data_IF_501465496026
#
_entry.id   IF_501465496026
#
_cell.length_a   1.000
_cell.length_b   1.000
_cell.length_c   1.000
_cell.angle_alpha   90.00
_cell.angle_beta   90.00
_cell.angle_gamma   90.00
#
_symmetry.space_group_name_H-M   'P 1'
#
loop_
_entity.id
_entity.type
_entity.pdbx_description
1 polymer ?
#
# COMPACT_ATOMS: atom_id res chain seq x y z
N UNK A 1 -6.88 -8.27 3.71
CA UNK A 1 -6.46 -9.70 3.52
C UNK A 1 -5.74 -10.04 4.38
N UNK A 2 -5.86 -11.19 5.03
CA UNK A 2 -4.84 -12.07 6.12
C UNK A 2 -4.18 -13.20 5.24
N UNK A 3 -3.36 -13.72 5.70
CA UNK A 3 -2.46 -14.56 5.11
C UNK A 3 -1.73 -15.44 5.75
N UNK A 4 -1.76 -16.82 6.00
CA UNK A 4 -1.16 -17.17 6.87
C UNK A 4 -0.42 -18.90 6.24
N UNK A 5 0.60 -19.08 6.69
CA UNK A 5 1.64 -19.78 6.40
C UNK A 5 1.59 -21.14 6.84
N UNK A 6 1.74 -22.78 6.32
CA UNK A 6 1.22 -23.50 6.89
C UNK A 6 2.63 -24.71 6.51
N UNK A 7 3.26 -25.09 7.66
CA UNK A 7 4.31 -25.79 7.54
C UNK A 7 3.95 -26.92 8.15
N UNK A 8 4.10 -27.85 7.40
CA UNK A 8 3.77 -29.70 8.33
C UNK A 8 2.20 -29.43 8.11
N UNK A 9 1.55 -29.71 9.81
CA UNK A 9 0.52 -29.87 10.31
C UNK A 9 -0.23 -28.83 10.99
N UNK A 10 0.65 -27.34 11.14
CA UNK A 10 0.48 -25.96 11.42
C UNK A 10 0.20 -25.10 11.01
N UNK A 11 -0.71 -24.15 11.25
CA UNK A 11 -1.05 -22.81 10.56
C UNK A 11 -0.23 -21.92 11.29
N UNK A 12 0.08 -20.90 10.83
CA UNK A 12 0.64 -19.83 11.45
C UNK A 12 0.31 -17.87 10.53
N UNK A 13 -0.22 -17.11 11.58
CA UNK A 13 0.10 -15.72 11.41
C UNK A 13 1.00 -15.19 10.69
N UNK A 14 0.87 -14.47 9.52
CA UNK A 14 1.66 -14.26 8.29
C UNK A 14 1.75 -13.02 8.08
N UNK A 15 1.12 -12.64 7.40
CA UNK A 15 0.92 -10.71 6.81
C UNK A 15 -0.38 -10.62 7.05
N UNK A 16 -0.68 -9.49 6.87
CA UNK A 16 -2.10 -8.74 6.51
C UNK A 16 -1.56 -7.74 5.65
N UNK A 17 -2.65 -8.17 4.56
CA UNK A 17 -2.10 -6.65 3.43
C UNK A 17 -3.63 -5.58 3.79
N UNK A 18 -3.22 -4.56 3.68
CA UNK A 18 -4.22 -3.25 3.85
C UNK A 18 -3.98 -2.60 2.06
N UNK A 19 -4.83 -2.11 1.76
CA UNK A 19 -5.15 -1.21 0.89
C UNK A 19 -5.66 0.15 1.05
N UNK A 20 -5.49 0.88 1.35
CA UNK A 20 -5.63 2.36 1.61
C UNK A 20 -6.36 3.40 0.37
N UNK A 21 -7.40 4.29 0.86
CA UNK A 21 -8.05 4.73 -0.28
C UNK A 21 -7.55 6.02 -0.91
N UNK A 22 -5.97 6.28 -0.40
CA UNK A 22 -5.15 6.88 -1.15
C UNK A 22 -3.89 6.14 -1.74
N UNK A 23 -4.32 5.22 -1.91
CA UNK A 23 -3.67 3.98 -3.15
C UNK A 23 -2.31 3.47 -2.25
N UNK A 24 -1.72 3.63 -0.92
CA UNK A 24 -1.14 2.82 -0.51
C UNK A 24 -1.49 1.52 -0.30
N UNK A 25 -0.08 0.78 -0.42
CA UNK A 25 -0.27 -0.52 0.53
C UNK A 25 0.54 -0.90 1.55
N UNK A 26 -0.36 -1.03 2.65
CA UNK A 26 0.52 -1.94 3.98
C UNK A 26 0.44 -3.04 3.81
N UNK A 27 1.69 -3.63 4.02
CA UNK A 27 2.21 -5.08 4.20
C UNK A 27 2.46 -5.44 6.12
N UNK A 28 1.61 -5.53 6.57
CA UNK A 28 1.16 -5.74 8.16
C UNK A 28 1.82 -7.02 8.53
N UNK A 29 2.87 -7.21 9.72
CA UNK A 29 3.37 -8.66 10.15
C UNK A 29 2.85 -8.80 11.62
N UNK A 30 2.11 -9.74 12.18
CA UNK A 30 1.32 -9.86 13.17
C UNK A 30 1.90 -10.67 14.37
N UNK A 31 2.78 -11.33 13.48
CA UNK A 31 4.18 -12.49 14.37
C UNK A 31 5.19 -11.24 14.58
N UNK A 32 5.97 -10.02 14.13
CA UNK A 32 6.70 -9.74 14.11
C UNK A 32 6.38 -8.52 15.65
N UNK A 33 6.94 -9.22 16.57
CA UNK A 33 7.20 -8.17 17.88
C UNK A 33 7.92 -7.14 17.76
N UNK A 34 8.22 -5.75 18.28
CA UNK A 34 9.12 -5.15 18.40
C UNK A 34 10.76 -5.55 19.46
N UNK A 35 10.19 -6.44 20.00
CA UNK A 35 11.39 -6.86 21.33
C UNK A 35 12.04 -7.78 21.32
N UNK A 36 11.54 -8.88 20.09
CA UNK A 36 12.34 -10.52 20.48
C UNK A 36 13.55 -10.26 19.57
N UNK A 37 14.66 -10.21 19.88
CA UNK A 37 16.08 -10.26 18.92
C UNK A 37 15.95 -11.02 17.49
N UNK A 38 16.08 -10.34 17.00
CA UNK A 38 15.72 -10.44 15.58
C UNK A 38 16.66 -9.67 14.65
N UNK A 39 17.26 -9.92 13.26
CA UNK A 39 18.51 -9.33 12.83
C UNK A 39 17.85 -8.30 11.76
N UNK A 40 17.74 -7.08 11.49
CA UNK A 40 18.11 -6.27 10.39
C UNK A 40 18.61 -5.68 9.82
N UNK A 41 18.75 -6.09 8.28
CA UNK A 41 19.84 -5.27 7.98
C UNK A 41 19.62 -5.03 6.64
N UNK A 42 20.84 -3.94 5.82
CA UNK A 42 20.44 -3.17 4.34
C UNK A 42 21.64 -4.41 3.50
N UNK A 43 20.88 -4.73 2.13
CA UNK A 43 21.87 -5.68 1.36
C UNK A 43 21.26 -4.39 -0.09
N UNK A 44 22.76 -4.54 -0.71
CA UNK A 44 22.57 -4.58 -2.52
C UNK A 44 22.70 -5.51 -3.16
N UNK A 45 21.90 -5.32 -3.81
CA UNK A 45 21.50 -6.77 -5.42
C UNK A 45 22.35 -6.08 -6.08
N UNK A 46 23.78 -6.31 -6.48
CA UNK A 46 24.43 -5.77 -7.94
C UNK A 46 23.88 -6.64 -9.60
N UNK A 47 23.57 -6.60 -10.21
CA UNK A 47 23.34 -6.91 -11.60
C UNK A 47 24.95 -7.24 -11.88
N UNK A 48 25.68 -8.56 -11.62
CA UNK A 48 26.70 -9.08 -12.31
C UNK A 48 26.65 -9.52 -14.08
N UNK A 49 26.95 -8.80 -15.17
CA UNK A 49 26.25 -9.10 -16.60
C UNK A 49 26.74 -10.38 -16.89
N UNK A 50 27.17 -11.10 -16.63
CA UNK A 50 27.50 -12.62 -16.61
C UNK A 50 27.30 -13.31 -15.89
N UNK A 51 26.74 -13.31 -14.89
CA UNK A 51 25.95 -14.54 -14.11
C UNK A 51 24.84 -14.60 -13.31
N UNK A 52 23.67 -15.29 -13.57
CA UNK A 52 22.47 -15.45 -13.21
C UNK A 52 22.35 -15.06 -11.97
N UNK A 53 23.43 -15.02 -11.08
CA UNK A 53 23.60 -14.61 -9.60
C UNK A 53 23.76 -13.21 -9.52
N UNK A 54 23.08 -12.47 -8.61
CA UNK A 54 23.52 -11.62 -8.43
C UNK A 54 24.47 -11.26 -7.21
N UNK A 55 25.70 -10.07 -7.21
CA UNK A 55 26.69 -10.08 -6.26
C UNK A 55 25.86 -9.74 -4.80
N UNK A 56 25.56 -9.98 -4.13
CA UNK A 56 25.19 -9.83 -2.41
C UNK A 56 26.06 -8.81 -1.57
N UNK A 57 25.99 -7.80 -1.27
CA UNK A 57 27.01 -7.11 -0.66
C UNK A 57 25.72 -6.90 0.97
N UNK A 58 26.63 -6.93 1.88
CA UNK A 58 25.89 -6.79 3.19
C UNK A 58 26.51 -5.41 3.37
N UNK A 59 25.67 -4.49 3.65
CA UNK A 59 26.07 -2.70 3.62
C UNK A 59 25.88 -2.55 5.23
N UNK A 60 25.19 -3.39 5.90
CA UNK A 60 24.67 -3.02 7.43
C UNK A 60 23.84 -3.88 7.86
N UNK A 61 24.67 -3.98 9.23
CA UNK A 61 23.72 -5.11 10.34
C UNK A 61 23.39 -4.22 11.44
N UNK A 62 22.08 -4.01 11.69
CA UNK A 62 21.68 -3.32 13.41
C UNK A 62 20.95 -4.53 14.01
N UNK A 63 21.35 -4.57 15.64
CA UNK A 63 20.40 -5.37 16.02
C UNK A 63 19.18 -4.62 16.53
N UNK A 64 18.06 -4.90 16.33
CA UNK A 64 16.56 -4.11 17.32
C UNK A 64 17.19 -3.48 18.29
N UNK A 65 16.95 -2.14 18.16
CA UNK A 65 16.96 -1.24 19.50
C UNK A 65 15.51 -1.04 19.96
N UNK A 66 15.47 -0.25 21.20
CA UNK A 66 13.83 -0.96 21.88
C UNK A 66 12.86 0.16 20.81
N UNK A 67 12.19 -0.61 19.77
CA UNK A 67 10.73 0.33 19.22
C UNK A 67 9.43 0.18 19.81
N UNK A 68 9.63 1.23 20.68
CA UNK A 68 7.80 1.21 21.11
C UNK A 68 7.21 1.35 19.73
N UNK A 69 5.56 0.17 20.56
CA UNK A 69 4.24 0.28 19.86
C UNK A 69 4.33 -1.07 18.94
N UNK A 70 3.35 -1.59 18.99
CA UNK A 70 2.12 -2.88 18.52
C UNK A 70 2.79 -3.69 17.73
N UNK A 71 3.24 -3.57 16.57
CA UNK A 71 3.15 -4.54 15.43
C UNK A 71 4.00 -3.85 14.37
N UNK A 72 5.40 -4.53 13.53
CA UNK A 72 5.73 -4.07 12.11
C UNK A 72 4.92 -4.32 11.44
N UNK A 73 4.87 -3.07 10.17
CA UNK A 73 4.71 -3.02 8.99
C UNK A 73 5.34 -2.60 8.14
N UNK A 74 5.47 -2.49 7.20
CA UNK A 74 5.59 -2.16 5.89
C UNK A 74 4.76 -1.18 4.57
N UNK A 75 4.78 0.32 4.88
CA UNK A 75 3.53 0.66 3.73
C UNK A 75 4.67 1.57 2.35
N UNK A 76 3.87 1.00 1.73
CA UNK A 76 4.68 1.06 0.14
C UNK A 76 3.27 2.15 -0.65
N UNK A 77 3.58 3.76 -0.67
CA UNK A 77 2.88 4.83 -0.48
C UNK A 77 2.53 5.27 -2.50
N UNK A 78 1.63 5.67 -2.60
CA UNK A 78 1.47 6.01 -4.44
C UNK A 78 2.46 6.86 -5.11
N UNK A 79 3.39 7.55 -4.27
CA UNK A 79 4.05 8.24 -4.68
C UNK A 79 5.20 7.38 -4.94
N UNK A 80 5.60 5.79 -4.39
CA UNK A 80 6.87 5.09 -4.22
C UNK A 80 7.69 5.32 -3.54
N UNK A 81 7.15 6.08 -2.49
CA UNK A 81 8.32 5.73 -1.34
C UNK A 81 7.67 4.71 -0.36
N UNK A 82 8.70 3.51 0.15
CA UNK A 82 8.49 2.49 1.09
C UNK A 82 9.05 3.04 2.12
N UNK A 83 8.58 3.06 3.44
CA UNK A 83 8.52 3.03 4.57
C UNK A 83 8.25 2.03 5.76
N UNK A 84 9.43 1.44 6.39
CA UNK A 84 9.41 0.29 7.29
C UNK A 84 9.42 0.87 8.82
N UNK A 85 8.02 0.49 8.97
CA UNK A 85 7.63 1.33 10.34
C UNK A 85 7.91 0.07 11.48
N UNK A 86 8.84 0.54 12.49
CA UNK A 86 9.13 -0.14 13.59
C UNK A 86 10.22 -1.46 13.62
N UNK A 87 11.41 -0.90 12.34
CA UNK A 87 12.16 -1.05 11.94
C UNK A 87 13.54 -0.50 11.56
N UNK A 88 14.47 -0.89 11.87
CA UNK A 88 15.62 0.16 12.10
C UNK A 88 16.07 0.55 10.49
N UNK A 89 15.42 0.27 9.31
CA UNK A 89 15.49 1.04 8.22
C UNK A 89 15.15 2.37 7.38
N UNK A 90 15.85 2.99 6.96
CA UNK A 90 15.50 4.09 6.30
C UNK A 90 14.51 3.86 5.05
N UNK A 91 13.62 4.91 4.75
CA UNK A 91 12.68 4.75 3.44
C UNK A 91 13.20 4.38 2.37
N UNK A 92 12.78 3.78 1.22
CA UNK A 92 13.04 3.44 0.06
C UNK A 92 12.31 4.48 -0.90
N UNK A 93 13.07 4.82 -2.00
CA UNK A 93 12.02 5.44 -3.19
C UNK A 93 12.41 4.71 -4.54
N UNK A 94 10.94 3.87 -4.39
CA UNK A 94 10.86 3.09 -6.36
C UNK A 94 9.75 3.66 -6.88
N UNK A 95 9.18 3.12 -7.90
CA UNK A 95 8.50 3.53 -8.69
C UNK A 95 6.82 3.54 -8.12
N UNK A 96 6.27 4.81 -8.34
CA UNK A 96 4.76 5.50 -8.14
C UNK A 96 4.35 3.80 -8.13
N UNK A 97 3.07 3.77 -7.50
CA UNK A 97 2.01 2.66 -7.66
C UNK A 97 1.22 3.00 -8.70
N UNK A 98 1.18 4.08 -9.15
CA UNK A 98 0.22 4.30 -10.48
C UNK A 98 0.54 3.98 -11.86
N UNK A 99 2.35 3.97 -11.88
CA UNK A 99 3.19 3.73 -13.14
C UNK A 99 4.01 2.79 -12.74
N UNK A 100 4.05 1.87 -12.09
CA UNK A 100 5.01 0.52 -12.23
C UNK A 100 5.23 -0.13 -13.43
N UNK A 101 6.35 0.04 -13.69
CA UNK A 101 6.90 -0.67 -15.08
C UNK A 101 7.69 -1.59 -15.20
N UNK A 102 8.73 -2.22 -13.97
CA UNK A 102 9.39 -3.46 -13.55
C UNK A 102 9.21 -3.78 -12.05
N UNK A 103 9.74 -4.79 -12.15
CA UNK A 103 10.00 -5.48 -10.66
C UNK A 103 10.04 -4.72 -9.91
N UNK A 104 9.95 -4.11 -8.97
CA UNK A 104 10.16 -3.65 -7.60
C UNK A 104 10.43 -4.30 -6.69
N UNK A 105 11.31 -5.09 -6.12
CA UNK A 105 11.54 -5.87 -4.63
C UNK A 105 11.95 -4.35 -3.80
N UNK A 106 11.29 -4.79 -2.62
CA UNK A 106 11.43 -3.71 -1.49
C UNK A 106 11.81 -4.72 0.12
N UNK A 107 11.91 -5.24 0.05
CA UNK A 107 11.88 -6.79 1.52
C UNK A 107 11.79 -7.65 1.39
N UNK A 108 12.33 -8.62 1.98
CA UNK A 108 13.05 -10.12 2.36
C UNK A 108 12.97 -10.20 3.82
N UNK A 109 11.98 -10.83 4.12
CA UNK A 109 12.28 -12.09 5.07
C UNK A 109 12.48 -13.27 5.20
N UNK A 110 13.59 -13.47 5.79
CA UNK A 110 14.03 -15.01 5.93
C UNK A 110 14.50 -15.39 7.03
N UNK A 111 13.21 -17.33 6.62
CA UNK A 111 13.07 -17.73 8.63
C UNK A 111 13.29 -19.29 8.20
N UNK A 112 14.16 -19.84 9.30
CA UNK A 112 14.47 -21.16 9.33
C UNK A 112 13.54 -21.93 10.04
N UNK A 113 13.21 -21.81 11.36
CA UNK A 113 12.34 -22.34 12.56
C UNK A 113 10.91 -20.73 12.66
N UNK A 114 9.68 -21.51 12.41
CA UNK A 114 8.27 -21.03 12.89
C UNK A 114 8.23 -20.71 14.48
N UNK A 115 9.24 -21.06 15.27
CA UNK A 115 9.29 -20.45 16.71
C UNK A 115 8.39 -18.93 16.93
N UNK A 116 9.37 -17.74 15.76
CA UNK A 116 8.81 -16.67 15.81
C UNK A 116 7.82 -16.43 15.47
N UNK A 117 6.49 -17.32 15.15
CA UNK A 117 5.33 -17.05 14.23
C UNK A 117 4.12 -17.54 15.37
N UNK A 118 3.12 -16.62 15.50
CA UNK A 118 2.19 -16.99 16.40
C UNK A 118 1.21 -17.98 15.60
N UNK A 119 1.34 -19.62 16.19
CA UNK A 119 0.49 -20.44 15.85
C UNK A 119 -1.21 -19.70 15.26
N UNK A 120 -2.01 -20.10 14.46
CA UNK A 120 -3.00 -20.05 14.33
C UNK A 120 -4.08 -21.11 14.10
N UNK A 121 -5.43 -20.84 14.66
CA UNK A 121 -6.29 -21.75 15.06
C UNK A 121 -7.59 -21.90 13.97
N UNK A 122 -7.86 -22.99 12.88
CA UNK A 122 -8.50 -22.97 12.14
C UNK A 122 -9.96 -22.62 11.79
N UNK A 123 -10.08 -21.95 12.70
CA UNK A 123 -11.36 -21.16 13.26
C UNK A 123 -11.08 -19.34 13.16
N UNK A 124 -9.93 -19.57 13.09
CA UNK A 124 -9.41 -17.67 12.88
C UNK A 124 -9.10 -17.78 11.43
N UNK A 125 -8.71 -18.86 10.73
CA UNK A 125 -8.36 -18.64 9.29
C UNK A 125 -9.67 -18.67 8.32
N UNK A 126 -10.98 -19.39 8.77
CA UNK A 126 -12.25 -19.46 8.04
C UNK A 126 -12.83 -18.31 8.23
N UNK A 127 -13.05 -17.64 9.89
CA UNK A 127 -13.79 -16.74 10.16
C UNK A 127 -13.04 -15.41 9.43
N UNK A 128 -11.67 -15.32 9.10
CA UNK A 128 -11.33 -13.97 8.13
C UNK A 128 -10.87 -13.91 7.20
N UNK A 129 -11.25 -15.17 6.37
CA UNK A 129 -11.65 -15.43 5.06
C UNK A 129 -9.83 -15.51 4.82
N UNK A 130 -9.34 -15.84 5.63
CA UNK A 130 -7.49 -16.02 4.95
C UNK A 130 -7.57 -17.06 4.07
N UNK A 131 -5.86 -16.49 3.36
CA UNK A 131 -5.17 -16.87 2.38
C UNK A 131 -4.30 -18.36 3.17
N UNK A 132 -4.24 -19.25 2.70
CA UNK A 132 -3.49 -20.21 3.30
C UNK A 132 -2.44 -20.55 2.84
N UNK A 133 -0.61 -20.19 2.68
CA UNK A 133 0.16 -20.60 1.78
C UNK A 133 0.72 -22.03 2.27
N UNK A 134 1.24 -23.15 1.60
CA UNK A 134 1.54 -24.11 2.26
C UNK A 134 3.12 -24.33 1.68
N UNK A 135 4.00 -24.13 2.67
CA UNK A 135 5.46 -24.12 2.31
C UNK A 135 5.96 -24.84 3.03
N UNK A 136 5.65 -26.35 3.12
CA UNK A 136 5.90 -27.87 3.59
C UNK A 136 6.61 -28.66 2.90
N UNK A 137 6.46 -28.18 1.33
CA UNK A 137 7.79 -28.38 0.37
C UNK A 137 9.08 -28.11 0.42
N UNK A 138 9.35 -26.99 1.41
CA UNK A 138 10.19 -26.73 1.69
C UNK A 138 11.22 -27.12 2.83
N UNK A 139 10.43 -28.29 3.54
CA UNK A 139 11.31 -28.85 4.34
C UNK A 139 11.10 -28.38 5.70
N UNK A 140 12.64 -28.61 6.08
CA UNK A 140 13.12 -27.93 7.54
C UNK A 140 14.08 -26.33 6.65
N UNK A 141 14.51 -26.49 5.31
CA UNK A 141 15.24 -25.61 5.01
C UNK A 141 14.99 -24.02 5.95
N UNK A 142 15.88 -23.11 5.88
CA UNK A 142 15.55 -21.68 5.72
C UNK A 142 14.77 -21.17 4.43
N UNK A 143 13.44 -20.68 4.49
CA UNK A 143 12.76 -19.95 3.61
C UNK A 143 13.13 -18.15 3.32
N UNK A 144 12.97 -17.86 2.23
CA UNK A 144 13.06 -16.77 1.90
C UNK A 144 11.49 -15.83 1.54
N UNK A 145 10.98 -15.06 1.93
CA UNK A 145 10.18 -14.20 1.43
C UNK A 145 10.20 -13.13 1.28
N UNK A 146 9.90 -12.85 -0.63
CA UNK A 146 10.42 -11.64 -1.43
C UNK A 146 9.31 -10.91 -1.72
N UNK A 147 9.48 -9.74 -1.37
CA UNK A 147 8.17 -8.76 -1.22
C UNK A 147 8.31 -7.63 -2.77
N UNK A 148 7.61 -7.87 -3.90
CA UNK A 148 7.88 -7.01 -5.00
C UNK A 148 6.46 -6.16 -5.32
N UNK A 149 6.50 -5.00 -5.54
CA UNK A 149 5.40 -4.35 -6.34
C UNK A 149 5.74 -4.64 -8.03
N UNK A 150 5.26 -5.00 -8.90
CA UNK A 150 5.09 -5.44 -10.30
C UNK A 150 3.74 -4.97 -11.06
N UNK A 151 4.46 -4.38 -12.60
CA UNK A 151 3.48 -4.11 -13.42
C UNK A 151 2.46 -5.62 -13.59
N UNK A 152 1.30 -5.09 -13.93
CA UNK A 152 -0.32 -6.16 -14.35
C UNK A 152 0.46 -6.44 -15.87
N UNK A 153 1.15 -7.15 -15.82
CA UNK A 153 1.81 -7.59 -17.21
C UNK A 153 1.92 -9.23 -16.53
N UNK A 154 1.11 -10.33 -17.45
CA UNK A 154 1.17 -11.48 -17.17
C UNK A 154 2.59 -12.29 -17.68
N UNK A 155 3.23 -11.52 -18.83
CA UNK A 155 4.31 -12.09 -18.79
C UNK A 155 5.53 -12.17 -18.00
N UNK A 156 5.27 -11.05 -16.81
CA UNK A 156 6.37 -10.82 -15.87
C UNK A 156 5.81 -12.26 -14.42
N UNK A 157 4.51 -12.53 -14.93
CA UNK A 157 4.28 -12.93 -13.28
C UNK A 157 4.18 -14.44 -13.80
N UNK A 158 4.22 -14.67 -15.38
CA UNK A 158 4.72 -16.46 -15.70
C UNK A 158 6.45 -16.43 -14.86
N UNK A 159 7.48 -15.59 -15.02
CA UNK A 159 8.71 -15.75 -14.91
C UNK A 159 9.36 -16.21 -12.95
N UNK A 160 7.94 -16.60 -12.40
CA UNK A 160 8.07 -16.41 -11.04
C UNK A 160 7.48 -17.80 -10.92
N UNK A 161 8.09 -18.70 -9.79
CA UNK A 161 7.42 -19.87 -9.45
C UNK A 161 7.21 -19.71 -7.96
N UNK A 162 6.16 -20.42 -7.41
CA UNK A 162 5.47 -20.57 -5.80
C UNK A 162 5.34 -19.08 -5.30
N UNK A 163 4.29 -18.52 -6.05
CA UNK A 163 4.34 -16.87 -5.75
C UNK A 163 2.82 -16.97 -5.15
N UNK A 164 2.29 -16.18 -4.23
CA UNK A 164 1.03 -15.46 -3.98
C UNK A 164 1.03 -14.06 -4.63
N UNK A 165 -0.51 -13.71 -5.55
CA UNK A 165 -0.54 -12.47 -5.67
C UNK A 165 -1.82 -11.61 -5.66
N UNK A 166 -1.60 -10.49 -5.45
CA UNK A 166 -2.93 -10.07 -5.20
C UNK A 166 -2.90 -8.80 -6.01
N UNK A 167 -3.64 -8.76 -7.18
CA UNK A 167 -3.96 -8.00 -7.89
C UNK A 167 -4.64 -6.74 -6.98
N UNK A 168 -4.13 -5.58 -7.84
CA UNK A 168 -4.88 -4.01 -8.04
C UNK A 168 -4.50 -3.62 -9.55
N UNK A 169 -5.38 -4.31 -9.97
CA UNK A 169 -5.60 -4.00 -11.73
C UNK A 169 -6.57 -2.17 -12.01
N UNK A 170 -6.17 -1.74 -12.85
CA UNK A 170 -5.23 -1.94 -13.69
C UNK A 170 -3.94 -1.39 -13.17
N UNK A 171 -3.58 -0.81 -12.34
CA UNK A 171 -2.03 -0.68 -11.33
C UNK A 171 -0.84 -1.21 -11.28
N UNK A 172 -0.83 -2.21 -10.26
CA UNK A 172 0.03 -3.05 -10.28
C UNK A 172 -0.41 -4.73 -9.23
N UNK A 173 0.46 -5.31 -9.53
CA UNK A 173 0.25 -6.55 -8.22
C UNK A 173 1.74 -6.44 -7.11
N UNK A 174 1.20 -6.86 -5.86
CA UNK A 174 1.47 -7.22 -4.44
C UNK A 174 2.29 -8.70 -4.68
N UNK A 175 3.38 -8.88 -5.41
CA UNK A 175 3.90 -10.02 -5.47
C UNK A 175 4.93 -10.50 -4.25
N UNK A 176 4.53 -11.71 -3.94
CA UNK A 176 5.15 -12.25 -2.43
C UNK A 176 5.75 -13.78 -2.84
N UNK A 177 6.61 -13.28 -2.75
CA UNK A 177 7.54 -15.21 -3.52
C UNK A 177 8.28 -16.38 -2.13
N UNK A 178 8.01 -17.10 -2.33
CA UNK A 178 8.88 -18.18 -1.43
C UNK A 178 9.43 -18.85 -2.25
N UNK A 179 10.57 -19.20 -1.90
CA UNK A 179 12.04 -20.07 -2.24
C UNK A 179 12.75 -20.09 -1.18
N UNK A 180 13.41 -21.36 -1.57
CA UNK A 180 14.64 -22.12 -0.92
C UNK A 180 15.74 -21.19 -0.59
N UNK A 181 16.07 -20.78 0.37
CA UNK A 181 17.56 -20.05 0.81
C UNK A 181 18.70 -20.63 -0.12
N UNK A 182 18.43 -21.98 0.11
CA UNK A 182 19.81 -22.88 -0.86
C UNK A 182 19.92 -22.55 -2.52
N UNK A 183 18.31 -22.41 -3.22
CA UNK A 183 18.85 -21.50 -4.38
C UNK A 183 18.57 -20.31 -4.98
N UNK A 184 18.91 -19.53 -3.90
CA UNK A 184 18.95 -17.75 -3.84
C UNK A 184 20.20 -17.73 -2.98
N UNK A 185 20.22 -16.07 -1.58
CA UNK A 185 20.94 -16.01 -0.94
C UNK A 185 22.10 -16.84 -0.17
N UNK A 186 21.71 -18.20 0.31
CA UNK A 186 22.22 -18.96 1.09
C UNK A 186 22.37 -18.43 2.28
N UNK A 187 21.57 -17.71 3.22
CA UNK A 187 21.07 -16.64 4.51
C UNK A 187 21.96 -18.20 5.02
N UNK A 188 21.53 -18.96 5.18
CA UNK A 188 21.82 -19.98 6.36
C UNK A 188 23.25 -20.34 6.42
N UNK A 189 24.15 -19.77 5.88
CA UNK A 189 25.20 -19.88 5.65
C UNK A 189 25.55 -18.74 6.76
N UNK A 190 24.98 -17.84 7.43
CA UNK A 190 25.25 -16.48 8.26
C UNK A 190 24.28 -16.32 9.38
N UNK A 191 23.33 -17.24 9.02
CA UNK A 191 22.05 -16.94 10.20
C UNK A 191 21.98 -18.22 10.86
N UNK A 192 21.45 -18.51 12.00
CA UNK A 192 21.52 -19.33 13.41
C UNK A 192 19.94 -19.82 13.07
N UNK A 193 19.45 -20.70 12.63
CA UNK A 193 18.31 -21.54 12.37
C UNK A 193 17.00 -20.60 12.97
N UNK A 194 17.03 -20.17 14.85
CA UNK A 194 16.53 -19.45 15.40
C UNK A 194 15.81 -17.93 14.74
N UNK A 195 17.25 -17.55 13.88
CA UNK A 195 17.16 -16.58 13.39
C UNK A 195 16.20 -15.86 12.61
N UNK A 196 15.24 -14.81 12.88
CA UNK A 196 14.53 -14.20 11.76
C UNK A 196 15.14 -13.09 11.17
N UNK A 197 15.25 -13.45 10.27
CA UNK A 197 16.55 -11.76 9.47
C UNK A 197 14.83 -11.59 8.82
N UNK A 198 15.38 -9.94 8.73
CA UNK A 198 14.81 -8.77 8.11
C UNK A 198 15.91 -8.04 7.14
N UNK A 199 15.27 -8.13 5.88
CA UNK A 199 16.47 -7.62 5.10
C UNK A 199 15.46 -6.37 4.28
N UNK A 200 15.97 -4.75 4.19
CA UNK A 200 15.84 -3.94 3.24
C UNK A 200 16.61 -3.92 1.50
N UNK A 201 15.84 -4.61 0.77
CA UNK A 201 16.61 -4.34 -0.67
C UNK A 201 17.08 -3.01 -0.78
N UNK A 202 18.00 -2.62 -1.16
CA UNK A 202 19.24 -1.44 -1.42
C UNK A 202 19.23 -1.05 -3.35
N UNK A 203 17.84 -1.10 -3.61
CA UNK A 203 17.79 -0.84 -5.08
C UNK A 203 16.58 0.30 -5.20
N UNK A 204 17.11 1.17 -4.66
CA UNK A 204 16.51 2.55 -4.90
C UNK A 204 16.66 3.57 -6.18
N UNK A 205 15.97 3.25 -6.99
CA UNK A 205 15.24 4.04 -8.39
C UNK A 205 15.35 5.35 -8.39
N UNK A 206 15.11 6.08 -7.31
CA UNK A 206 15.05 7.48 -7.08
C UNK A 206 15.73 7.78 -5.76
N UNK A 207 16.68 8.81 -5.60
CA UNK A 207 17.51 9.60 -4.29
C UNK A 207 16.56 10.42 -3.71
N UNK A 208 15.25 10.87 -4.14
CA UNK A 208 13.76 11.17 -3.67
C UNK A 208 12.80 11.23 -4.10
N UNK A 209 11.69 11.33 -3.58
CA UNK A 209 10.22 11.22 -3.70
C UNK A 209 10.50 12.24 -5.28
N UNK A 210 9.86 11.56 -6.52
CA UNK A 210 9.55 12.09 -7.71
C UNK A 210 8.57 12.41 -7.80
N UNK A 211 7.38 13.04 -7.11
CA UNK A 211 6.13 13.78 -6.81
C UNK A 211 5.89 13.85 -5.92
N UNK A 212 4.67 14.50 -5.85
CA UNK A 212 4.40 15.16 -4.84
C UNK A 212 3.41 13.88 -4.27
N UNK A 213 2.69 13.91 -3.28
CA UNK A 213 1.44 13.41 -2.35
C UNK A 213 0.39 13.75 -3.55
N UNK A 214 0.14 14.77 -3.50
CA UNK A 214 -1.37 15.04 -4.24
C UNK A 214 -1.12 14.81 -5.51
N UNK A 215 -0.13 15.02 -5.98
CA UNK A 215 -0.07 14.49 -8.13
C UNK A 215 0.07 13.22 -8.45
N UNK A 216 0.47 12.47 -7.15
CA UNK A 216 0.47 10.83 -7.13
C UNK A 216 -0.96 10.32 -6.75
N UNK A 217 -1.52 11.39 -6.43
CA UNK A 217 -3.06 10.68 -5.51
C UNK A 217 -3.85 11.07 -7.18
N UNK A 218 -3.28 12.35 -7.41
CA UNK A 218 -4.25 12.77 -9.10
C UNK A 218 -4.05 11.79 -10.16
N UNK A 219 -2.76 11.26 -10.21
CA UNK A 219 -2.22 10.55 -11.28
C UNK A 219 -2.58 8.97 -10.73
N UNK A 220 -2.98 8.68 -9.29
CA UNK A 220 -3.60 7.21 -9.42
C UNK A 220 -5.04 7.09 -9.84
N UNK A 221 -5.83 8.50 -8.94
CA UNK A 221 -7.39 8.81 -9.48
C UNK A 221 -7.60 8.30 -11.07
N UNK A 222 -6.81 9.35 -11.89
CA UNK A 222 -6.65 9.27 -13.29
C UNK A 222 -6.68 8.27 -13.46
N UNK A 223 -6.24 7.06 -13.49
CA UNK A 223 -5.83 5.41 -14.20
C UNK A 223 -6.54 5.10 -13.63
N UNK A 224 -7.50 4.43 -11.91
CA UNK A 224 -8.04 4.42 -11.69
C UNK A 224 -9.32 4.50 -12.62
N UNK A 225 -9.81 5.10 -12.47
CA UNK A 225 -10.96 5.96 -12.84
C UNK A 225 -11.35 6.07 -14.42
N UNK A 226 -9.96 6.12 -15.17
CA UNK A 226 -10.05 5.97 -16.12
C UNK A 226 -10.59 7.31 -17.09
N UNK A 227 -10.31 8.48 -16.45
CA UNK A 227 -10.84 10.05 -16.53
C UNK A 227 -9.51 11.01 -16.69
N UNK A 228 -9.36 11.79 -17.47
CA UNK A 228 -9.13 13.22 -17.17
C UNK A 228 -10.44 14.37 -16.48
N UNK A 229 -11.58 14.05 -17.02
CA UNK A 229 -12.66 14.88 -15.84
C UNK A 229 -12.27 14.43 -14.27
N UNK A 230 -13.38 15.84 -13.30
CA UNK A 230 -13.39 15.43 -11.61
C UNK A 230 -13.76 13.50 -11.88
N UNK A 231 -13.43 13.67 -10.94
CA UNK A 231 -13.93 11.81 -9.95
C UNK A 231 -14.79 12.22 -8.50
N UNK A 232 -16.13 12.10 -8.55
CA UNK A 232 -16.81 12.00 -7.24
C UNK A 232 -17.09 11.25 -6.96
N UNK A 233 -16.55 10.54 -5.40
CA UNK A 233 -16.73 9.13 -5.02
C UNK A 233 -18.13 9.28 -3.93
N UNK A 234 -18.92 7.90 -4.33
CA UNK A 234 -20.09 8.01 -2.87
C UNK A 234 -19.58 7.63 -1.62
N UNK A 235 -20.55 8.30 -0.79
CA UNK A 235 -20.52 8.47 0.44
C UNK A 235 -19.66 7.29 1.21
N UNK A 236 -18.93 7.71 2.15
CA UNK A 236 -18.14 7.04 2.94
C UNK A 236 -19.37 6.72 3.93
N UNK A 237 -18.82 5.79 5.03
CA UNK A 237 -19.75 5.21 5.89
C UNK A 237 -20.26 6.11 7.17
N UNK A 238 -19.17 7.73 6.91
CA UNK A 238 -19.38 8.99 7.58
C UNK A 238 -20.63 9.70 6.91
N UNK A 239 -21.27 9.66 5.65
CA UNK A 239 -21.49 10.42 4.57
C UNK A 239 -20.82 11.43 3.61
N UNK A 240 -19.09 11.23 4.28
CA UNK A 240 -18.09 12.20 3.35
C UNK A 240 -17.80 11.73 1.91
N UNK A 241 -18.33 12.63 1.29
CA UNK A 241 -17.35 12.21 -0.56
C UNK A 241 -16.93 13.03 -0.88
N UNK A 242 -16.12 12.32 -1.88
CA UNK A 242 -14.26 13.09 -2.60
C UNK A 242 -14.61 13.63 -3.70
N UNK A 243 -14.43 14.68 -3.98
CA UNK A 243 -14.24 15.49 -4.83
C UNK A 243 -12.70 15.56 -5.78
N UNK A 244 -12.44 14.63 -6.80
CA UNK A 244 -11.13 14.73 -6.93
C UNK A 244 -10.87 15.54 -7.92
N UNK A 245 -10.50 16.71 -7.90
CA UNK A 245 -9.73 17.98 -9.14
C UNK A 245 -8.51 17.01 -9.99
N UNK A 246 -9.21 16.82 -11.21
CA UNK A 246 -7.77 15.71 -12.00
C UNK A 246 -6.92 16.22 -12.57
N UNK A 247 -6.50 17.55 -11.60
CA UNK A 247 -5.64 18.79 -11.66
C UNK A 247 -4.90 18.67 -10.30
N UNK A 248 -3.78 19.80 -10.35
CA UNK A 248 -3.29 19.96 -8.64
C UNK A 248 -3.98 21.92 -9.26
N UNK A 249 -4.71 22.50 -8.43
CA UNK A 249 -5.02 23.64 -8.73
C UNK A 249 -4.34 24.67 -7.96
N UNK A 250 -3.93 25.42 -8.76
CA UNK A 250 -2.93 26.59 -8.00
C UNK A 250 -3.83 27.33 -7.16
N UNK A 251 -5.03 27.73 -7.22
CA UNK A 251 -6.28 28.04 -6.43
C UNK A 251 -7.37 27.26 -6.32
N UNK A 252 -7.72 26.97 -5.13
CA UNK A 252 -8.74 26.13 -5.11
C UNK A 252 -10.18 26.26 -5.54
N UNK A 253 -10.79 26.02 -6.32
CA UNK A 253 -11.86 26.19 -7.07
C UNK A 253 -12.88 26.44 -6.13
N UNK A 254 -13.86 27.47 -6.82
CA UNK A 254 -15.45 27.82 -6.04
C UNK A 254 -16.27 26.54 -6.51
N UNK A 255 -17.32 25.75 -5.46
CA UNK A 255 -17.98 24.70 -6.08
C UNK A 255 -19.29 25.09 -5.79
N UNK A 256 -20.35 24.70 -6.86
CA UNK A 256 -21.52 24.68 -6.89
C UNK A 256 -22.11 23.43 -7.22
N UNK A 257 -22.36 22.38 -6.25
CA UNK A 257 -23.24 21.44 -6.38
C UNK A 257 -25.16 21.50 -6.65
N UNK A 258 -25.62 21.20 -7.51
CA UNK A 258 -26.77 21.08 -7.45
C UNK A 258 -27.52 19.63 -7.47
N UNK A 259 -28.78 19.65 -6.63
CA UNK A 259 -29.23 18.24 -6.47
C UNK A 259 -30.89 18.43 -7.04
N UNK A 260 -30.94 16.74 -7.43
CA UNK A 260 -32.57 17.24 -8.23
C UNK A 260 -33.49 17.47 -7.02
N UNK A 261 -33.00 16.98 -5.27
CA UNK A 261 -33.72 17.35 -4.76
C UNK A 261 -33.41 18.93 -4.03
N UNK A 262 -34.09 20.11 -4.31
CA UNK A 262 -33.63 21.37 -3.55
C UNK A 262 -33.63 21.35 -2.08
N UNK A 263 -34.45 20.81 -1.53
CA UNK A 263 -33.86 20.44 -0.33
C UNK A 263 -32.57 20.31 0.23
N UNK A 264 -31.44 19.73 -0.56
CA UNK A 264 -30.23 19.32 -0.04
C UNK A 264 -29.24 20.62 -0.58
N UNK A 265 -28.68 20.78 0.35
CA UNK A 265 -27.31 21.34 0.22
C UNK A 265 -25.80 20.67 0.73
N UNK A 266 -24.89 20.73 0.57
CA UNK A 266 -23.44 20.48 1.12
C UNK A 266 -22.90 21.56 1.78
N UNK A 267 -21.74 20.70 2.98
CA UNK A 267 -20.98 21.12 3.58
C UNK A 267 -19.94 20.26 3.73
N UNK A 268 -19.13 21.51 3.34
CA UNK A 268 -17.22 21.62 3.35
C UNK A 268 -17.20 20.91 4.62
N UNK A 269 -16.29 19.64 4.12
CA UNK A 269 -15.15 19.50 5.27
C UNK A 269 -13.61 19.51 5.61
N UNK A 270 -13.38 19.51 3.95
CA UNK A 270 -12.24 19.73 3.53
C UNK A 270 -11.96 20.01 2.37
N UNK A 271 -10.82 20.94 2.22
CA UNK A 271 -10.43 22.09 0.63
C UNK A 271 -8.94 21.84 0.71
N UNK A 272 -8.56 21.09 -0.18
CA UNK A 272 -7.10 20.88 -0.44
C UNK A 272 -7.16 21.09 -1.99
N UNK A 273 -5.69 21.32 -2.39
CA UNK A 273 -5.48 21.67 -3.80
C UNK A 273 -5.91 20.43 -5.35
N UNK A 274 -6.23 19.74 -4.98
CA UNK A 274 -6.46 18.45 -5.50
C UNK A 274 -7.68 17.64 -5.20
N UNK A 275 -8.42 18.29 -3.81
CA UNK A 275 -9.64 17.36 -3.72
C UNK A 275 -10.58 18.29 -2.53
N UNK A 276 -11.71 18.37 -2.76
CA UNK A 276 -12.61 18.54 -1.90
C UNK A 276 -13.22 17.69 -1.88
N UNK A 277 -13.61 17.51 0.39
CA UNK A 277 -14.43 16.71 0.82
C UNK A 277 -15.78 17.21 1.74
N UNK A 278 -16.65 16.83 1.03
CA UNK A 278 -18.04 17.36 1.49
C UNK A 278 -19.25 16.47 1.85
N UNK A 279 -20.07 16.57 2.72
CA UNK A 279 -21.34 15.84 3.12
C UNK A 279 -22.81 16.75 2.42
N UNK A 280 -23.97 15.74 2.10
CA UNK A 280 -24.58 16.35 2.22
C UNK A 280 -25.70 16.20 3.20
N UNK A 281 -26.57 17.61 3.38
CA UNK A 281 -27.33 17.55 4.59
C UNK A 281 -28.51 17.85 3.73
N UNK A 282 -29.98 17.81 3.91
CA UNK A 282 -31.27 17.56 3.95
C UNK A 282 -31.92 18.52 4.93
N UNK A 283 -32.37 19.72 4.78
CA UNK A 283 -32.42 20.61 5.21
C UNK A 283 -34.06 20.82 5.25
N UNK A 284 -34.84 19.76 5.43
CA UNK A 284 -36.03 18.97 5.22
C UNK A 284 -36.08 18.41 6.19
N UNK A 285 -35.78 16.98 6.58
CA UNK A 285 -34.90 16.60 7.44
C UNK A 285 -34.02 16.63 8.67
N UNK A 286 -33.51 17.47 8.52
CA UNK A 286 -32.44 17.93 9.26
C UNK A 286 -31.42 16.77 9.65
N UNK A 287 -30.89 16.26 8.37
CA UNK A 287 -30.28 15.52 8.73
C UNK A 287 -28.90 15.23 7.52
N UNK A 288 -27.71 14.82 7.86
CA UNK A 288 -26.64 14.03 6.82
C UNK A 288 -27.08 12.97 6.07
N UNK A 289 -27.34 12.78 4.97
CA UNK A 289 -27.59 12.09 3.83
C UNK A 289 -26.10 11.12 3.71
N UNK A 290 -25.78 9.67 3.96
CA UNK A 290 -25.10 8.46 3.97
C UNK A 290 -25.13 7.79 2.87
N UNK A 291 -26.48 7.24 2.37
CA UNK A 291 -26.73 6.87 1.55
C UNK A 291 -26.77 7.27 -0.02
N UNK A 292 -25.78 6.80 -0.81
CA UNK A 292 -25.73 6.97 -2.12
C UNK A 292 -26.78 6.96 -2.85
N UNK A 293 -27.42 5.93 -3.19
CA UNK A 293 -28.68 6.07 -3.82
C UNK A 293 -29.53 7.52 -3.87
N UNK A 294 -29.94 7.93 -2.38
CA UNK A 294 -30.32 9.09 -2.10
C UNK A 294 -29.47 10.52 -2.60
N UNK A 295 -28.40 10.58 -2.82
CA UNK A 295 -27.85 11.61 -3.33
C UNK A 295 -28.04 11.86 -5.03
N UNK A 296 -28.98 12.43 -5.84
CA UNK A 296 -28.87 12.92 -6.78
C UNK A 296 -28.71 14.00 -7.26
N UNK A 297 -27.51 14.18 -7.89
CA UNK A 297 -26.85 15.67 -8.19
C UNK A 297 -27.04 15.62 -9.81
N UNK A 298 -27.24 16.64 -9.71
CA UNK A 298 -27.84 17.43 -11.17
C UNK A 298 -26.82 18.16 -11.85
N UNK A 299 -25.63 18.69 -11.47
CA UNK A 299 -24.87 19.43 -12.02
C UNK A 299 -23.42 19.21 -10.96
N UNK A 300 -22.59 20.10 -11.03
CA UNK A 300 -21.66 20.35 -10.62
C UNK A 300 -20.53 21.08 -11.86
N UNK A 301 -20.55 22.42 -11.09
CA UNK A 301 -19.50 23.26 -11.37
C UNK A 301 -18.50 23.82 -10.71
N UNK A 302 -17.40 23.98 -11.38
CA UNK A 302 -16.49 23.62 -10.94
C UNK A 302 -15.71 25.59 -11.37
N UNK A 303 -15.54 26.14 -10.75
CA UNK A 303 -14.95 27.76 -11.19
C UNK A 303 -13.72 28.01 -10.54
N UNK A 304 -12.72 28.82 -11.25
CA UNK A 304 -11.28 28.51 -11.14
C UNK A 304 -10.83 29.69 -11.38
N UNK A 305 -11.71 30.68 -11.62
CA UNK A 305 -11.76 31.94 -12.30
C UNK A 305 -10.78 32.86 -10.89
N UNK A 306 -9.87 33.77 -11.63
CA UNK A 306 -9.32 34.95 -10.43
C UNK A 306 -9.98 36.22 -9.80
N UNK A 307 -10.14 36.10 -8.88
CA UNK A 307 -11.17 36.52 -7.71
C UNK A 307 -10.02 37.05 -7.01
N UNK A 308 -10.10 38.34 -6.88
CA UNK A 308 -9.32 39.03 -6.01
C UNK A 308 -9.43 38.64 -4.23
N UNK A 309 -10.25 38.46 -3.96
CA UNK A 309 -10.75 37.81 -2.88
C UNK A 309 -11.02 36.11 -2.79
N UNK A 310 -10.35 35.41 -1.94
CA UNK A 310 -10.89 34.07 -1.79
C UNK A 310 -11.45 34.06 -0.85
N UNK A 311 -12.59 35.16 -0.32
CA UNK A 311 -13.10 35.09 0.70
C UNK A 311 -14.88 35.26 0.13
N UNK A 312 -14.64 35.94 -0.72
CA UNK A 312 -16.15 35.60 -1.12
C UNK A 312 -16.71 35.08 -2.59
N UNK A 313 -17.11 33.86 -2.88
CA UNK A 313 -17.77 33.02 -3.79
C UNK A 313 -18.44 33.65 -4.80
N UNK A 314 -18.41 33.52 -6.08
CA UNK A 314 -20.04 33.97 -6.66
C UNK A 314 -20.34 33.32 -6.53
N UNK A 315 -21.89 34.07 -6.53
CA UNK A 315 -23.37 33.51 -6.35
C UNK A 315 -23.88 32.23 -6.44
N UNK A 316 -24.29 31.62 -5.58
CA UNK A 316 -24.18 30.01 -5.34
C UNK A 316 -23.06 29.11 -5.44
N UNK A 317 -21.63 29.45 -5.19
CA UNK A 317 -20.64 28.79 -5.13
C UNK A 317 -20.58 28.57 -3.59
N UNK A 318 -19.92 27.81 -3.25
CA UNK A 318 -18.66 27.62 -1.90
C UNK A 318 -17.59 27.37 -1.74
#
# INVERSE_FOLDING_TARGET
MNIFLKRFNKSYHFLKVKHNSDGTVECIFPHLKPGSKKITQRFAINKCVDTDTGDIQLIEEKPIGDLKGNIMYISYHTTGQVNYHRMSFESNFLEPLYDVKQVNPFFILSFEEMGNFKEAMADEIQSSHGIECDISSFGKARVDVIFSIIPCSDEISRQFANVLSVNYDPMYRLMIQFVNDTDTFGFYKQYDPGDCVRLRIHNDHFTELPTSKGQALINYVKKLCQTDKFVLTAPNGEGVLNLYFIVEMRRRPFVKIDFTNKDYCIEITSKKAHQLQFKVFDNKRKCYIKKAEEIQISEITLDAEIYDDEINPPAGFM
#
